data_IF_909169521372
#
_entry.id   IF_909169521372
#
_cell.length_a   1.000
_cell.length_b   1.000
_cell.length_c   1.000
_cell.angle_alpha   90.00
_cell.angle_beta   90.00
_cell.angle_gamma   90.00
#
_symmetry.space_group_name_H-M   'P 1'
#
loop_
_entity.id
_entity.type
_entity.pdbx_description
1 polymer ?
#
# COMPACT_ATOMS: atom_id res chain seq x y z
N UNK A 1 8.34 6.92 34.11
CA UNK A 1 7.93 6.82 32.85
C UNK A 1 7.12 7.58 31.87
N UNK A 2 7.22 8.69 30.74
CA UNK A 2 5.44 9.18 30.69
C UNK A 2 5.05 7.94 30.04
N UNK A 3 3.61 8.19 29.59
CA UNK A 3 2.54 6.84 28.98
C UNK A 3 2.78 6.83 26.95
N UNK A 4 3.58 8.09 26.91
CA UNK A 4 4.00 7.57 25.09
C UNK A 4 5.16 6.61 25.34
N UNK A 5 6.64 7.07 25.93
CA UNK A 5 7.72 6.67 26.30
C UNK A 5 7.29 4.89 26.51
N UNK A 6 6.47 4.23 27.70
CA UNK A 6 5.84 3.11 27.64
C UNK A 6 5.33 2.86 26.63
N UNK A 7 4.75 3.37 25.57
CA UNK A 7 4.04 2.78 24.02
C UNK A 7 5.43 2.70 23.21
N UNK A 8 6.01 3.34 23.32
CA UNK A 8 7.86 2.85 22.60
C UNK A 8 8.42 1.97 22.91
N UNK A 9 8.40 1.69 24.30
CA UNK A 9 9.25 0.64 24.58
C UNK A 9 8.52 -0.85 24.16
N UNK A 10 6.80 -0.89 24.18
CA UNK A 10 6.20 -2.05 23.83
C UNK A 10 6.01 -2.21 22.08
N UNK A 11 6.19 -1.25 21.45
CA UNK A 11 6.53 -1.10 20.07
C UNK A 11 7.89 -1.85 19.76
N UNK A 12 8.93 -1.38 19.99
CA UNK A 12 9.97 -2.24 20.05
C UNK A 12 10.54 -3.49 20.88
N UNK A 13 9.46 -3.43 21.84
CA UNK A 13 9.76 -4.86 22.21
C UNK A 13 9.09 -5.85 21.41
N UNK A 14 7.87 -5.77 20.97
CA UNK A 14 7.57 -6.46 19.81
C UNK A 14 7.93 -6.58 18.41
N UNK A 15 9.03 -5.71 17.84
CA UNK A 15 9.67 -5.90 16.50
C UNK A 15 9.85 -7.09 16.81
N UNK A 16 11.18 -7.78 17.24
CA UNK A 16 11.79 -9.08 17.18
C UNK A 16 10.36 -10.45 16.31
N UNK A 17 9.27 -10.17 17.67
CA UNK A 17 8.45 -11.29 17.11
C UNK A 17 7.33 -10.98 16.10
N UNK A 18 6.85 -9.37 15.56
CA UNK A 18 6.34 -9.63 14.43
C UNK A 18 7.18 -9.26 13.39
N UNK A 19 8.55 -9.35 13.12
CA UNK A 19 9.35 -9.59 12.16
C UNK A 19 9.27 -10.85 11.83
N UNK A 20 9.60 -12.31 13.03
CA UNK A 20 9.43 -13.17 12.95
C UNK A 20 8.52 -14.05 12.35
N UNK A 21 7.50 -13.13 13.16
CA UNK A 21 5.93 -13.85 12.13
C UNK A 21 5.71 -13.35 10.62
N UNK A 22 6.33 -11.93 10.33
CA UNK A 22 6.49 -11.65 8.66
C UNK A 22 7.61 -12.63 7.91
N UNK A 23 8.70 -13.33 8.61
CA UNK A 23 9.51 -13.84 7.60
C UNK A 23 9.05 -15.16 7.70
N UNK A 24 8.13 -15.58 8.91
CA UNK A 24 7.50 -17.11 8.93
C UNK A 24 6.33 -17.09 7.68
N UNK A 25 5.41 -15.91 7.29
CA UNK A 25 4.84 -15.72 6.60
C UNK A 25 5.48 -15.67 4.88
N UNK A 26 6.20 -14.94 5.04
CA UNK A 26 6.77 -15.13 3.93
C UNK A 26 7.27 -16.59 3.04
N UNK A 27 7.81 -17.20 4.30
CA UNK A 27 8.44 -18.48 4.13
C UNK A 27 7.58 -19.53 3.66
N UNK A 28 6.16 -19.62 4.50
CA UNK A 28 4.80 -20.32 4.22
C UNK A 28 4.23 -20.00 2.71
N UNK A 29 4.25 -18.63 2.36
CA UNK A 29 3.61 -18.79 1.13
C UNK A 29 4.97 -19.20 -0.13
N UNK A 30 6.20 -18.84 0.11
CA UNK A 30 6.94 -19.59 -0.83
C UNK A 30 7.05 -21.28 -0.61
N UNK A 31 6.39 -21.99 0.50
CA UNK A 31 5.84 -23.56 0.52
C UNK A 31 5.27 -23.64 -0.59
N UNK A 32 4.52 -23.23 -1.23
CA UNK A 32 3.13 -23.44 -1.98
C UNK A 32 3.83 -23.39 -3.39
N UNK A 33 3.54 -24.64 -3.86
CA UNK A 33 4.33 -25.19 -5.08
C UNK A 33 4.00 -24.06 -6.66
N UNK A 34 4.97 -24.02 -7.24
CA UNK A 34 5.24 -23.27 -8.09
C UNK A 34 4.73 -23.38 -9.23
N UNK A 35 4.55 -24.77 -9.34
CA UNK A 35 3.99 -26.03 -10.90
C UNK A 35 2.43 -25.48 -10.25
N UNK A 36 1.43 -25.13 -9.54
CA UNK A 36 0.14 -25.09 -9.57
C UNK A 36 -0.05 -23.29 -9.83
N UNK A 37 0.94 -22.81 -9.53
CA UNK A 37 1.01 -21.19 -9.28
C UNK A 37 1.14 -20.86 -11.27
N UNK A 38 2.16 -21.83 -11.45
CA UNK A 38 2.56 -21.38 -13.00
C UNK A 38 1.18 -22.26 -13.95
N UNK A 39 0.74 -23.12 -13.60
CA UNK A 39 -0.61 -23.78 -13.88
C UNK A 39 -1.94 -22.48 -14.34
N UNK A 40 -2.03 -22.04 -12.95
CA UNK A 40 -3.40 -20.50 -13.06
C UNK A 40 -2.91 -19.57 -13.78
N UNK A 41 -1.43 -19.18 -14.09
CA UNK A 41 -0.92 -17.85 -14.79
C UNK A 41 -0.87 -18.79 -16.07
N UNK A 42 -1.25 -19.65 -16.44
CA UNK A 42 -0.99 -20.08 -17.97
C UNK A 42 -2.59 -20.18 -18.84
N UNK A 43 -3.88 -20.32 -17.98
CA UNK A 43 -4.88 -20.16 -18.55
C UNK A 43 -5.24 -18.97 -19.52
N UNK A 44 -4.67 -17.57 -19.09
CA UNK A 44 -4.81 -16.36 -20.18
C UNK A 44 -4.21 -15.58 -19.62
N UNK A 45 -2.96 -15.58 -20.39
CA UNK A 45 -1.56 -15.01 -20.41
C UNK A 45 -1.86 -14.03 -20.60
N UNK A 46 -2.57 -13.76 -21.78
CA UNK A 46 -3.05 -12.18 -22.52
C UNK A 46 -3.64 -11.30 -21.26
N UNK A 47 -4.45 -11.37 -20.37
CA UNK A 47 -5.14 -10.58 -19.05
C UNK A 47 -3.65 -9.80 -18.41
N UNK A 48 -2.69 -10.69 -18.05
CA UNK A 48 -1.89 -10.12 -17.28
C UNK A 48 -1.17 -9.05 -17.69
N UNK A 49 -0.92 -8.65 -18.85
CA UNK A 49 0.09 -7.49 -19.41
C UNK A 49 -1.15 -6.85 -19.97
N UNK A 50 -2.24 -7.29 -19.49
CA UNK A 50 -3.85 -5.71 -19.93
C UNK A 50 -3.59 -4.08 -19.18
N UNK A 51 -2.90 -3.46 -20.07
CA UNK A 51 -2.44 -2.17 -19.43
C UNK A 51 -3.47 -1.47 -19.33
N UNK A 52 -5.18 -1.08 -19.55
CA UNK A 52 -5.68 -0.73 -19.90
C UNK A 52 -7.16 -1.14 -19.26
N UNK A 53 -7.45 -0.01 -18.29
CA UNK A 53 -8.44 -0.04 -17.98
C UNK A 53 -10.02 0.40 -19.13
N UNK A 54 -11.13 -0.36 -18.69
CA UNK A 54 -12.13 0.15 -19.69
C UNK A 54 -12.63 1.39 -19.83
N UNK A 55 -12.12 2.49 -19.20
CA UNK A 55 -12.01 3.69 -19.12
C UNK A 55 -11.01 4.71 -19.72
N UNK A 56 -9.90 4.26 -20.58
CA UNK A 56 -8.96 4.55 -21.25
C UNK A 56 -7.95 4.98 -19.98
N UNK A 57 -7.82 5.01 -19.03
CA UNK A 57 -6.33 5.04 -18.06
C UNK A 57 -5.70 3.92 -18.50
N UNK A 58 -4.59 4.43 -18.11
CA UNK A 58 -2.92 3.36 -18.22
C UNK A 58 -3.34 2.82 -16.62
N UNK A 59 -3.56 1.40 -16.72
CA UNK A 59 -3.23 0.77 -15.60
C UNK A 59 -1.36 -0.06 -15.60
N UNK A 60 -0.69 0.61 -14.44
CA UNK A 60 1.03 -0.08 -13.95
C UNK A 60 0.93 -1.57 -13.90
N UNK A 61 0.73 -2.43 -15.16
CA UNK A 61 0.82 -3.63 -15.10
C UNK A 61 2.16 -4.18 -15.14
N UNK A 62 3.01 -3.32 -15.02
CA UNK A 62 4.56 -3.73 -14.71
C UNK A 62 4.91 -4.16 -13.46
N UNK A 63 4.12 -3.81 -12.28
CA UNK A 63 4.22 -3.94 -11.01
C UNK A 63 3.46 -4.97 -10.83
N UNK A 64 2.63 -5.52 -11.37
CA UNK A 64 1.58 -6.64 -11.24
C UNK A 64 2.64 -7.94 -11.70
N UNK A 65 3.02 -8.06 -12.68
CA UNK A 65 3.72 -8.74 -13.55
C UNK A 65 4.89 -9.35 -12.25
N UNK A 66 5.84 -7.86 -12.16
CA UNK A 66 6.85 -8.24 -11.10
C UNK A 66 6.42 -9.06 -10.00
N UNK A 67 4.97 -8.83 -9.38
CA UNK A 67 4.80 -9.00 -8.43
C UNK A 67 4.30 -10.90 -8.56
N UNK A 68 3.44 -10.83 -9.64
CA UNK A 68 3.21 -12.57 -9.90
C UNK A 68 4.47 -13.56 -9.75
N UNK A 69 5.47 -12.49 -10.32
CA UNK A 69 6.95 -13.82 -10.89
C UNK A 69 7.47 -14.04 -9.59
N UNK A 70 7.00 -13.54 -8.37
CA UNK A 70 7.66 -13.15 -7.25
C UNK A 70 7.94 -14.81 -6.45
N UNK A 71 9.08 -15.40 -6.41
CA UNK A 71 9.61 -16.88 -6.09
C UNK A 71 9.53 -17.84 -7.29
N UNK A 72 9.09 -17.34 -8.40
CA UNK A 72 8.92 -18.52 -9.56
C UNK A 72 10.08 -18.48 -10.53
N UNK A 73 10.79 -18.30 -10.48
CA UNK A 73 12.06 -18.25 -11.18
C UNK A 73 12.82 -18.70 -10.39
N UNK A 74 13.90 -20.01 -10.67
CA UNK A 74 14.81 -20.57 -9.80
C UNK A 74 15.77 -20.40 -10.13
N UNK A 75 16.94 -19.56 -10.29
CA UNK A 75 17.98 -19.39 -10.75
C UNK A 75 19.08 -20.36 -10.73
N UNK A 76 19.33 -21.29 -9.56
CA UNK A 76 20.13 -21.72 -8.71
C UNK A 76 19.86 -23.10 -8.94
N UNK A 77 21.04 -23.59 -9.29
CA UNK A 77 21.76 -24.93 -9.31
C UNK A 77 23.24 -24.89 -8.39
N UNK A 78 23.14 -25.88 -6.86
CA UNK A 78 21.89 -26.60 -6.36
C UNK A 78 20.67 -25.59 -5.56
N UNK A 79 19.72 -26.02 -5.47
CA UNK A 79 18.56 -25.31 -4.78
C UNK A 79 19.15 -24.87 -3.65
N UNK A 80 18.62 -23.41 -3.75
CA UNK A 80 18.20 -22.52 -2.73
C UNK A 80 17.61 -23.06 -1.25
N UNK A 81 17.69 -23.12 -0.01
CA UNK A 81 17.20 -23.27 1.16
C UNK A 81 15.90 -22.28 0.66
N UNK A 82 14.40 -23.02 1.44
CA UNK A 82 13.22 -22.30 1.58
C UNK A 82 13.17 -20.63 1.69
N UNK A 83 14.19 -21.14 2.73
CA UNK A 83 13.82 -19.13 3.87
C UNK A 83 14.80 -18.37 3.10
N UNK A 84 16.29 -18.57 2.01
CA UNK A 84 16.70 -18.05 1.44
C UNK A 84 16.02 -17.11 0.27
N UNK A 85 15.35 -18.07 -0.31
CA UNK A 85 14.48 -17.92 -1.61
C UNK A 85 13.65 -16.93 -0.66
N UNK A 86 12.53 -16.84 0.37
CA UNK A 86 11.36 -16.25 0.67
C UNK A 86 12.48 -14.92 0.70
N UNK A 87 13.90 -14.56 1.09
CA UNK A 87 14.54 -13.86 1.70
C UNK A 87 14.65 -12.97 0.15
N UNK A 88 15.00 -13.57 -0.88
CA UNK A 88 15.95 -12.93 -2.08
C UNK A 88 14.44 -12.39 -2.73
N UNK A 89 13.48 -13.61 -3.00
CA UNK A 89 12.21 -13.03 -3.74
C UNK A 89 12.17 -12.76 -5.20
N UNK A 90 13.19 -13.31 -5.81
CA UNK A 90 13.64 -13.67 -7.13
C UNK A 90 12.61 -12.92 -7.98
N UNK A 91 12.38 -12.43 -9.06
CA UNK A 91 11.28 -11.51 -9.91
C UNK A 91 11.75 -11.86 -11.24
N UNK A 92 11.32 -11.49 -12.68
CA UNK A 92 10.68 -11.62 -13.59
C UNK A 92 10.72 -10.04 -13.59
N UNK A 93 11.01 -9.04 -14.26
CA UNK A 93 11.04 -7.86 -13.92
C UNK A 93 10.31 -6.47 -14.95
N UNK A 94 8.97 -7.43 -15.07
CA UNK A 94 7.91 -6.56 -15.90
C UNK A 94 7.28 -7.50 -16.65
N UNK A 95 6.52 -7.17 -17.93
CA UNK A 95 5.74 -8.29 -18.01
C UNK A 95 6.06 -8.81 -19.40
N UNK A 96 7.04 -8.20 -20.10
CA UNK A 96 7.60 -8.26 -21.13
C UNK A 96 8.41 -9.82 -21.05
N UNK A 97 9.34 -9.84 -20.04
CA UNK A 97 9.91 -11.25 -19.34
C UNK A 97 9.12 -12.03 -18.58
N UNK A 98 8.06 -12.02 -17.92
CA UNK A 98 7.12 -12.75 -17.54
C UNK A 98 6.38 -13.42 -18.60
N UNK A 99 5.95 -12.72 -19.89
CA UNK A 99 4.79 -13.26 -20.84
C UNK A 99 6.07 -14.18 -21.57
N UNK A 100 7.36 -13.92 -22.20
CA UNK A 100 8.21 -15.04 -22.69
C UNK A 100 8.33 -16.00 -22.06
N UNK A 101 8.59 -15.77 -20.46
CA UNK A 101 8.94 -16.90 -19.94
C UNK A 101 7.91 -18.16 -19.85
N UNK A 102 6.44 -17.95 -19.55
CA UNK A 102 5.08 -18.06 -19.72
C UNK A 102 4.88 -18.94 -20.82
N UNK A 103 5.38 -18.51 -22.13
CA UNK A 103 5.46 -18.84 -23.16
C UNK A 103 6.90 -20.01 -23.79
N UNK A 104 7.75 -19.99 -23.50
CA UNK A 104 8.60 -20.48 -24.03
C UNK A 104 10.01 -21.02 -22.74
N UNK A 105 9.68 -20.61 -21.77
CA UNK A 105 10.57 -20.91 -20.65
C UNK A 105 12.26 -19.83 -20.78
N UNK A 106 12.10 -19.35 -21.82
CA UNK A 106 12.87 -18.36 -21.78
C UNK A 106 13.04 -16.80 -20.31
N UNK A 107 14.82 -16.53 -20.24
CA UNK A 107 14.46 -16.03 -18.76
C UNK A 107 15.27 -14.70 -19.24
N UNK A 108 15.33 -13.84 -19.39
CA UNK A 108 16.32 -12.58 -19.96
C UNK A 108 16.68 -11.50 -18.83
N UNK A 109 15.43 -11.56 -17.92
CA UNK A 109 15.05 -10.14 -17.34
C UNK A 109 14.88 -10.60 -15.96
N UNK A 110 15.51 -11.31 -15.12
CA UNK A 110 15.00 -11.55 -13.34
C UNK A 110 15.87 -10.75 -12.52
N UNK A 111 15.91 -10.53 -11.74
CA UNK A 111 16.48 -9.89 -10.56
C UNK A 111 16.45 -10.19 -8.89
N UNK A 112 17.58 -10.29 -8.01
CA UNK A 112 17.00 -10.29 -7.03
C UNK A 112 16.12 -9.46 -6.08
N UNK A 113 14.98 -9.04 -5.44
CA UNK A 113 14.25 -8.53 -5.06
C UNK A 113 13.88 -8.34 -3.61
N UNK A 114 15.02 -8.68 -2.89
CA UNK A 114 14.90 -9.01 -1.63
C UNK A 114 14.60 -7.29 -0.87
N UNK A 115 14.61 -6.27 -1.55
CA UNK A 115 14.23 -5.20 -0.60
C UNK A 115 13.26 -4.98 -0.25
N UNK A 116 11.91 -5.69 -0.40
CA UNK A 116 10.69 -5.71 0.24
C UNK A 116 10.24 -6.74 0.76
N UNK A 117 9.63 -6.82 1.68
CA UNK A 117 8.57 -8.33 2.43
C UNK A 117 7.98 -9.01 1.55
N UNK A 118 7.63 -8.68 0.47
CA UNK A 118 6.18 -9.39 -0.23
C UNK A 118 5.57 -9.85 0.18
N UNK A 119 4.64 -9.42 1.63
CA UNK A 119 3.64 -10.44 2.31
C UNK A 119 2.40 -10.50 1.39
N UNK A 120 2.23 -9.32 0.43
CA UNK A 120 1.83 -9.93 -0.70
C UNK A 120 1.38 -11.67 -1.08
N UNK A 121 2.27 -12.25 -1.01
CA UNK A 121 2.75 -13.03 -1.63
C UNK A 121 1.93 -14.86 -0.71
N UNK A 122 1.82 -14.26 0.69
CA UNK A 122 1.14 -14.39 1.52
C UNK A 122 -0.42 -15.06 0.70
N UNK A 123 -0.70 -13.80 0.16
CA UNK A 123 -2.48 -13.91 -0.37
C UNK A 123 -2.60 -14.61 -1.57
N UNK A 124 -1.82 -14.06 -2.34
CA UNK A 124 -1.60 -14.58 -3.73
C UNK A 124 -1.27 -15.85 -4.38
N UNK A 125 0.23 -16.55 -3.59
CA UNK A 125 0.53 -18.21 -4.01
C UNK A 125 -0.41 -18.64 -3.65
N UNK A 126 -1.52 -18.41 -2.29
CA UNK A 126 -2.17 -19.69 -2.43
C UNK A 126 -3.07 -19.92 -3.00
N UNK A 127 -4.02 -18.49 -3.00
CA UNK A 127 -4.81 -17.97 -3.98
C UNK A 127 -4.59 -18.72 -5.39
N UNK A 128 -3.53 -18.24 -6.17
CA UNK A 128 -3.06 -18.93 -7.82
C UNK A 128 -2.80 -20.04 -7.76
N UNK A 129 -2.64 -20.68 -6.24
CA UNK A 129 -2.26 -22.72 -6.55
C UNK A 129 -3.77 -23.42 -6.57
N UNK A 130 -4.68 -22.72 -6.07
CA UNK A 130 -6.60 -23.19 -6.20
C UNK A 130 -7.50 -22.56 -7.49
N UNK A 131 -7.01 -21.20 -8.14
CA UNK A 131 -7.79 -20.50 -8.75
C UNK A 131 -7.17 -19.92 -10.12
N UNK A 132 -7.64 -19.58 -10.84
CA UNK A 132 -6.87 -19.01 -12.39
C UNK A 132 -6.60 -17.62 -11.61
N UNK A 133 -5.35 -16.71 -12.82
CA UNK A 133 -5.30 -15.06 -12.43
C UNK A 133 -6.34 -14.44 -12.36
N UNK A 134 -7.18 -14.40 -13.34
CA UNK A 134 -8.51 -13.58 -13.51
C UNK A 134 -9.74 -13.88 -12.58
N UNK A 135 -9.72 -14.95 -11.99
CA UNK A 135 -10.62 -15.57 -10.86
C UNK A 135 -10.24 -14.99 -9.51
N UNK A 136 -9.15 -14.98 -9.44
CA UNK A 136 -8.28 -14.70 -7.93
C UNK A 136 -8.30 -12.90 -7.94
N UNK A 137 -8.56 -11.88 -9.17
CA UNK A 137 -8.59 -10.72 -9.34
C UNK A 137 -9.93 -10.39 -9.20
N UNK A 138 -11.08 -10.98 -9.63
CA UNK A 138 -12.53 -10.71 -9.67
C UNK A 138 -12.66 -11.17 -7.48
N UNK A 139 -11.90 -12.15 -7.23
CA UNK A 139 -12.59 -12.40 -5.63
C UNK A 139 -11.99 -10.78 -4.97
N UNK A 140 -10.15 -10.57 -5.24
CA UNK A 140 -9.75 -9.23 -4.44
C UNK A 140 -10.17 -8.19 -4.36
N UNK A 141 -10.79 -7.94 -6.37
CA UNK A 141 -11.74 -6.16 -6.85
C UNK A 141 -13.21 -6.78 -5.69
N UNK A 142 -14.12 -7.86 -6.00
CA UNK A 142 -15.06 -8.13 -4.99
C UNK A 142 -14.92 -7.49 -3.82
N UNK A 143 -14.11 -8.38 -3.66
CA UNK A 143 -14.29 -8.45 -1.51
C UNK A 143 -13.38 -6.93 -1.35
N UNK A 144 -12.73 -5.99 -1.97
CA UNK A 144 -12.36 -4.82 -1.78
C UNK A 144 -13.74 -3.61 -1.85
N UNK A 145 -14.40 -3.82 -3.02
CA UNK A 145 -15.44 -2.80 -3.25
C UNK A 145 -16.55 -3.40 -2.17
N UNK A 146 -17.04 -4.90 -1.81
CA UNK A 146 -17.70 -4.55 -0.97
C UNK A 146 -17.36 -4.53 0.85
N UNK A 147 -16.01 -4.42 1.05
CA UNK A 147 -15.50 -3.78 2.45
C UNK A 147 -15.51 -1.70 2.34
N UNK A 148 -15.41 -1.29 0.87
CA UNK A 148 -15.31 -0.10 0.64
C UNK A 148 -16.99 0.33 0.89
N UNK A 149 -17.87 -0.48 0.02
CA UNK A 149 -19.57 -0.27 0.44
C UNK A 149 -19.51 -0.28 1.88
N UNK A 150 -19.12 -1.41 2.63
CA UNK A 150 -19.32 -0.86 3.67
C UNK A 150 -18.69 -0.66 4.83
N UNK A 151 -17.82 0.40 4.16
CA UNK A 151 -17.03 1.74 5.33
C UNK A 151 -17.89 2.60 5.23
N UNK A 152 -18.31 3.11 3.38
CA UNK A 152 -18.91 4.72 3.19
C UNK A 152 -20.25 3.63 3.73
N UNK A 153 -21.03 3.05 3.89
CA UNK A 153 -22.66 2.86 4.92
C UNK A 153 -22.32 2.84 6.14
N UNK A 154 -20.97 2.65 6.88
CA UNK A 154 -21.29 3.25 7.73
C UNK A 154 -21.17 4.55 8.31
N UNK A 155 -20.11 5.38 7.49
CA UNK A 155 -19.63 6.56 7.32
C UNK A 155 -21.34 7.64 7.49
N UNK A 156 -22.09 6.80 6.45
CA UNK A 156 -23.49 7.32 5.91
C UNK A 156 -24.63 6.76 6.98
N UNK A 157 -24.41 5.95 7.87
CA UNK A 157 -25.26 5.67 8.83
C UNK A 157 -24.37 6.55 9.75
N UNK A 158 -23.53 7.29 9.97
CA UNK A 158 -23.41 7.63 11.47
C UNK A 158 -22.77 9.13 11.17
N UNK A 159 -22.70 9.44 9.87
CA UNK A 159 -22.76 10.69 9.79
C UNK A 159 -23.72 11.92 8.31
N UNK A 160 -24.62 10.83 8.06
CA UNK A 160 -25.71 10.75 7.10
C UNK A 160 -24.79 10.92 5.92
N UNK A 161 -25.44 10.58 4.66
CA UNK A 161 -25.04 10.57 2.89
C UNK A 161 -24.63 11.37 2.13
N UNK A 162 -24.58 12.73 2.51
CA UNK A 162 -23.19 13.87 2.56
C UNK A 162 -22.04 13.82 2.43
N UNK A 163 -22.06 12.85 3.69
CA UNK A 163 -20.41 12.61 4.21
C UNK A 163 -19.94 11.33 3.80
N UNK A 164 -20.77 10.60 3.40
CA UNK A 164 -20.48 8.80 2.80
C UNK A 164 -19.83 9.27 1.41
N UNK A 165 -20.74 10.05 0.72
CA UNK A 165 -20.15 10.67 -0.49
C UNK A 165 -19.24 11.22 -1.00
N UNK A 166 -18.74 12.61 0.18
CA UNK A 166 -17.75 12.92 0.38
C UNK A 166 -16.48 12.14 0.43
N UNK A 167 -16.67 11.37 1.58
CA UNK A 167 -15.56 9.80 1.71
C UNK A 167 -15.26 9.42 0.53
N UNK A 168 -16.94 9.09 -0.43
CA UNK A 168 -16.54 8.11 -1.66
C UNK A 168 -15.78 8.81 -2.56
N UNK A 169 -15.87 10.14 -2.95
CA UNK A 169 -15.47 10.93 -3.81
C UNK A 169 -14.09 10.89 -4.47
N UNK A 170 -13.16 10.80 -3.58
CA UNK A 170 -11.40 10.65 -4.42
C UNK A 170 -11.34 8.98 -4.82
N UNK A 171 -12.22 8.27 -4.65
CA UNK A 171 -12.22 6.66 -5.51
C UNK A 171 -12.59 7.19 -6.29
N UNK A 172 -13.66 7.39 -6.85
CA UNK A 172 -14.20 7.53 -7.79
C UNK A 172 -13.62 8.54 -8.71
N UNK A 173 -13.14 9.52 -8.04
CA UNK A 173 -11.89 10.66 -9.49
C UNK A 173 -10.59 10.60 -9.72
N UNK A 174 -9.94 9.71 -8.52
CA UNK A 174 -8.50 9.64 -8.76
C UNK A 174 -8.06 8.22 -9.43
N UNK A 175 -9.26 7.50 -10.05
CA UNK A 175 -8.92 6.12 -10.34
C UNK A 175 -8.40 5.05 -9.02
N UNK A 176 -9.30 5.11 -8.43
CA UNK A 176 -9.00 3.89 -7.55
C UNK A 176 -9.60 2.86 -8.27
N UNK A 177 -10.11 2.56 -9.50
CA UNK A 177 -10.60 1.49 -9.98
C UNK A 177 -9.60 0.59 -10.92
N UNK A 178 -8.86 1.65 -11.45
CA UNK A 178 -7.41 0.99 -11.55
C UNK A 178 -6.44 -0.01 -10.73
N UNK A 179 -6.49 0.82 -9.37
CA UNK A 179 -6.03 0.11 -8.12
C UNK A 179 -6.65 -1.16 -7.59
N UNK A 180 -7.56 -1.59 -8.25
CA UNK A 180 -8.59 -2.70 -7.77
C UNK A 180 -8.59 -4.08 -8.80
N UNK A 181 -7.78 -3.39 -9.72
CA UNK A 181 -7.87 -4.49 -11.11
C UNK A 181 -6.61 -5.29 -11.07
N UNK A 182 -5.64 -4.84 -9.99
CA UNK A 182 -4.19 -5.23 -9.91
C UNK A 182 -4.24 -6.17 -8.50
N UNK A 183 -3.71 -7.45 -7.96
CA UNK A 183 -3.62 -8.11 -7.00
C UNK A 183 -2.89 -7.78 -6.18
N UNK A 184 -1.73 -7.21 -6.87
CA UNK A 184 -0.46 -6.25 -5.93
C UNK A 184 -0.80 -5.06 -5.42
N UNK A 185 -1.98 -4.60 -5.43
CA UNK A 185 -2.09 -3.79 -5.17
C UNK A 185 -3.69 -3.82 -4.37
N UNK A 186 -4.48 -4.89 -4.19
CA UNK A 186 -5.45 -5.05 -3.97
C UNK A 186 -5.16 -5.27 -2.38
N UNK A 187 -4.14 -5.83 -1.60
CA UNK A 187 -4.00 -6.15 -0.38
C UNK A 187 -3.21 -4.67 0.62
N UNK A 188 -2.98 -3.76 -0.26
CA UNK A 188 -2.59 -2.28 -0.21
C UNK A 188 -3.90 -1.77 0.41
N UNK A 189 -5.38 -1.90 -0.39
CA UNK A 189 -6.72 -1.72 -0.35
C UNK A 189 -7.34 -2.00 0.71
N UNK A 190 -7.22 -3.34 1.11
CA UNK A 190 -7.39 -4.00 1.87
C UNK A 190 -7.14 -3.84 3.70
N UNK A 191 -5.81 -3.68 3.20
CA UNK A 191 -5.07 -2.83 4.76
C UNK A 191 -6.00 -2.02 4.78
N UNK A 192 -6.06 -0.89 4.30
CA UNK A 192 -6.25 0.86 4.56
C UNK A 192 -7.85 0.67 4.65
N UNK A 193 -8.71 -0.21 3.89
CA UNK A 193 -10.14 -0.19 4.01
C UNK A 193 -10.57 -1.01 4.95
N UNK A 194 -9.94 -2.30 5.88
CA UNK A 194 -9.76 -2.91 7.29
C UNK A 194 -9.06 -1.86 8.44
N UNK A 195 -8.36 -1.32 8.18
CA UNK A 195 -7.66 -0.22 9.03
C UNK A 195 -8.82 1.00 9.38
N UNK A 196 -9.30 1.43 8.46
CA UNK A 196 -10.30 2.68 8.23
C UNK A 196 -11.35 1.97 9.43
N UNK A 197 -12.42 0.87 8.93
CA UNK A 197 -13.12 0.18 9.45
C UNK A 197 -13.15 0.03 11.10
N UNK A 198 -11.76 -0.82 11.23
CA UNK A 198 -11.01 -0.88 12.98
C UNK A 198 -11.50 0.24 13.57
N UNK A 199 -10.50 1.26 13.16
CA UNK A 199 -10.57 2.76 13.36
C UNK A 199 -12.22 3.17 13.64
N UNK A 200 -13.14 3.05 12.64
CA UNK A 200 -14.77 3.39 12.46
C UNK A 200 -14.84 2.93 14.18
N UNK A 201 -14.36 1.73 14.44
CA UNK A 201 -15.34 1.23 16.03
C UNK A 201 -14.54 2.05 17.44
N UNK A 202 -13.71 3.08 17.10
CA UNK A 202 -12.99 3.73 18.27
C UNK A 202 -13.33 5.39 18.23
N UNK A 203 -14.55 5.20 19.38
CA UNK A 203 -15.37 6.78 19.73
C UNK A 203 -14.46 7.53 20.35
N UNK A 204 -12.72 7.55 20.52
CA UNK A 204 -12.51 8.29 21.20
C UNK A 204 -11.05 8.95 20.81
N UNK A 205 -10.34 10.23 21.10
CA UNK A 205 -9.47 10.61 20.97
C UNK A 205 -8.40 10.32 22.07
N UNK A 206 -8.17 9.85 22.04
CA UNK A 206 -6.84 8.55 22.91
C UNK A 206 -6.37 8.24 21.63
N UNK A 207 -4.88 8.38 21.37
CA UNK A 207 -3.93 8.29 20.43
C UNK A 207 -4.11 7.09 20.40
N UNK A 208 -4.27 5.85 19.50
CA UNK A 208 -3.83 4.63 19.62
C UNK A 208 -2.85 4.35 18.95
N UNK A 209 -1.71 4.66 19.26
CA UNK A 209 -0.58 4.70 18.58
C UNK A 209 -0.06 3.46 18.25
N UNK A 210 -0.11 2.37 19.45
CA UNK A 210 0.13 0.84 19.22
C UNK A 210 -0.60 0.71 17.31
N UNK A 211 -1.52 0.89 17.71
CA UNK A 211 -2.42 0.62 16.30
C UNK A 211 -1.87 1.37 14.94
N UNK A 212 -1.30 2.13 15.47
CA UNK A 212 -0.59 3.40 14.42
C UNK A 212 0.42 2.05 13.58
N UNK A 213 1.59 2.03 14.84
CA UNK A 213 2.59 1.65 14.60
C UNK A 213 2.16 0.03 13.84
N UNK A 214 2.05 -0.69 14.47
CA UNK A 214 1.30 -2.12 13.65
C UNK A 214 0.72 -1.71 12.20
N UNK A 215 -0.06 -0.61 12.38
CA UNK A 215 -0.39 -0.70 10.49
C UNK A 215 0.96 -0.42 10.02
N UNK A 216 1.67 0.51 10.33
CA UNK A 216 3.07 1.18 9.59
C UNK A 216 3.83 -0.12 9.38
N UNK A 217 4.10 -1.03 10.20
CA UNK A 217 4.22 -2.82 10.24
C UNK A 217 3.86 -3.08 8.89
N UNK A 218 2.30 -3.64 8.95
CA UNK A 218 1.53 -4.43 7.94
C UNK A 218 1.91 -3.49 6.57
N UNK A 219 1.96 -2.06 6.55
CA UNK A 219 2.08 -1.67 5.73
C UNK A 219 3.48 -2.05 4.75
N UNK A 220 4.61 -2.01 5.51
CA UNK A 220 5.95 -2.55 5.08
C UNK A 220 5.57 -3.91 4.46
N UNK A 221 4.69 -4.48 5.63
CA UNK A 221 4.79 -6.32 4.57
C UNK A 221 3.96 -6.42 3.28
N UNK A 222 2.71 -5.70 3.40
CA UNK A 222 1.79 -6.32 2.54
C UNK A 222 1.81 -5.03 1.32
N UNK A 223 2.15 -4.06 1.60
CA UNK A 223 2.24 -2.54 0.24
C UNK A 223 3.79 -2.71 -0.43
N UNK A 224 3.43 -2.78 -1.83
CA UNK A 224 4.34 -2.75 -2.27
C UNK A 224 4.96 -2.14 -3.23
N UNK A 225 5.08 -0.81 -2.05
CA UNK A 225 5.17 0.64 -2.27
C UNK A 225 4.57 1.61 -2.94
N UNK A 226 3.02 1.25 -3.26
CA UNK A 226 2.36 1.68 -4.08
C UNK A 226 1.86 2.99 -3.44
N UNK A 227 0.97 2.67 -2.62
CA UNK A 227 0.50 4.07 -1.90
C UNK A 227 0.53 3.48 0.06
N UNK A 228 1.90 3.41 0.63
CA UNK A 228 1.78 3.48 2.04
C UNK A 228 1.17 4.80 2.50
N UNK A 229 1.05 5.88 2.00
CA UNK A 229 0.55 7.34 2.76
C UNK A 229 -0.40 7.27 3.17
N UNK A 230 -1.41 6.81 1.80
CA UNK A 230 -2.85 6.54 1.54
C UNK A 230 -3.78 5.31 2.79
N UNK A 231 -2.74 4.61 3.53
CA UNK A 231 -2.70 3.41 4.42
C UNK A 231 -3.11 4.57 5.70
N UNK A 232 -1.82 5.38 5.94
CA UNK A 232 -2.08 6.06 7.18
C UNK A 232 -3.12 6.81 7.13
N UNK A 233 -2.99 8.33 5.97
CA UNK A 233 -4.37 8.77 5.72
C UNK A 233 -5.49 8.61 5.84
N UNK A 234 -5.95 7.38 5.59
CA UNK A 234 -7.28 7.02 5.30
C UNK A 234 -7.67 6.32 7.05
N UNK A 235 -6.82 5.47 7.07
CA UNK A 235 -7.57 5.41 9.02
C UNK A 235 -6.61 6.22 10.35
N UNK A 236 -6.18 7.73 9.47
CA UNK A 236 -6.01 8.76 10.64
C UNK A 236 -7.28 9.55 10.21
N UNK A 237 -8.10 9.77 9.29
CA UNK A 237 -9.41 10.12 8.94
C UNK A 237 -10.72 10.03 9.42
N UNK A 238 -10.51 8.56 9.50
CA UNK A 238 -11.83 7.71 9.69
C UNK A 238 -11.49 7.81 11.25
N UNK A 239 -10.25 7.72 12.06
CA UNK A 239 -10.30 7.96 13.74
C UNK A 239 -10.22 9.11 14.08
N UNK A 240 -10.03 10.27 13.37
CA UNK A 240 -10.23 11.87 13.83
C UNK A 240 -11.92 11.83 13.84
N UNK A 241 -12.77 11.15 12.40
CA UNK A 241 -14.21 11.71 12.09
C UNK A 241 -14.70 11.59 13.51
N UNK A 242 -14.36 9.94 13.72
CA UNK A 242 -14.99 8.93 14.32
C UNK A 242 -14.68 9.26 16.21
N UNK A 243 -13.24 9.59 16.64
CA UNK A 243 -13.07 10.18 17.96
C UNK A 243 -13.68 11.75 18.17
N UNK A 244 -14.01 12.50 17.11
CA UNK A 244 -14.27 13.79 17.20
C UNK A 244 -16.43 13.50 17.60
N UNK A 245 -16.71 12.56 17.26
CA UNK A 245 -18.29 11.75 16.92
C UNK A 245 -18.49 11.46 18.42
N UNK A 246 -17.57 10.46 18.99
CA UNK A 246 -17.63 10.03 20.51
C UNK A 246 -17.18 10.93 21.62
N UNK A 247 -15.81 11.49 21.61
CA UNK A 247 -15.72 13.16 22.58
C UNK A 247 -16.39 14.11 22.05
N UNK A 248 -17.38 14.68 21.13
CA UNK A 248 -17.56 15.67 20.67
C UNK A 248 -16.14 16.98 20.25
N UNK A 249 -15.02 16.34 20.07
CA UNK A 249 -14.07 17.47 19.82
C UNK A 249 -13.12 16.49 18.98
N UNK A 250 -12.39 17.00 18.07
CA UNK A 250 -11.20 16.34 17.47
C UNK A 250 -10.19 16.31 18.08
N UNK A 251 -9.39 14.90 17.77
CA UNK A 251 -7.69 14.80 17.95
C UNK A 251 -6.73 16.11 17.79
N UNK A 252 -6.33 16.22 18.80
CA UNK A 252 -5.28 17.65 18.98
C UNK A 252 -4.11 17.25 18.14
N UNK A 253 -3.62 17.97 17.44
CA UNK A 253 -2.57 18.08 16.11
C UNK A 253 -0.80 16.86 17.11
N UNK A 254 -0.92 17.43 18.12
CA UNK A 254 0.16 16.59 18.92
C UNK A 254 -0.41 14.94 18.99
N UNK A 255 -1.49 14.47 19.43
CA UNK A 255 -2.13 13.17 19.17
C UNK A 255 -2.24 12.39 17.05
N UNK A 256 -2.64 13.15 16.74
CA UNK A 256 -1.66 12.95 15.24
C UNK A 256 -0.51 12.82 14.86
N UNK A 257 0.11 13.51 15.39
CA UNK A 257 1.80 13.66 15.04
C UNK A 257 2.48 11.89 15.87
N UNK A 258 1.63 12.04 16.70
CA UNK A 258 2.14 10.77 17.54
C UNK A 258 1.99 9.57 16.69
N UNK A 259 0.35 10.02 16.28
CA UNK A 259 -0.02 8.42 15.40
C UNK A 259 1.15 8.53 14.47
N UNK A 260 1.24 9.83 13.64
CA UNK A 260 2.08 9.65 12.83
C UNK A 260 3.22 9.10 12.72
N UNK A 261 4.24 9.41 13.89
CA UNK A 261 5.75 9.21 14.34
C UNK A 261 5.62 7.66 14.26
N UNK A 262 4.75 7.06 15.36
CA UNK A 262 4.03 5.69 15.76
C UNK A 262 4.28 4.62 14.31
N UNK A 263 3.27 5.64 13.05
CA UNK A 263 2.98 4.68 11.99
C UNK A 263 4.69 4.52 11.35
N UNK A 264 4.85 5.78 11.20
CA UNK A 264 6.39 6.07 10.32
C UNK A 264 7.31 5.21 11.14
N UNK A 265 7.64 4.60 12.23
CA UNK A 265 8.27 3.87 12.88
C UNK A 265 7.96 2.19 12.66
N UNK A 266 6.96 2.37 12.27
CA UNK A 266 6.70 1.11 12.19
C UNK A 266 7.04 0.45 10.26
N UNK A 267 6.56 1.30 9.80
CA UNK A 267 6.68 1.43 8.42
C UNK A 267 8.68 1.47 7.48
N UNK A 268 9.15 2.45 8.38
CA UNK A 268 10.04 2.24 8.03
C UNK A 268 11.29 1.77 8.75
N UNK A 269 10.82 1.00 10.01
CA UNK A 269 11.55 0.32 11.45
C UNK A 269 11.76 -1.23 10.41
N UNK A 270 10.33 -1.48 10.00
CA UNK A 270 10.04 -2.65 9.27
C UNK A 270 10.58 -3.23 8.11
N UNK A 271 10.92 -1.84 6.69
CA UNK A 271 11.87 -1.83 5.54
C UNK A 271 13.03 -2.19 6.21
N UNK A 272 13.64 -1.52 6.95
CA UNK A 272 15.02 -1.68 7.05
C UNK A 272 15.35 -3.01 7.96
N UNK A 273 14.41 -3.53 9.27
CA UNK A 273 14.75 -5.10 9.43
C UNK A 273 14.87 -6.07 8.48
N UNK A 274 13.76 -5.50 6.81
CA UNK A 274 13.76 -6.75 5.85
C UNK A 274 15.30 -6.86 5.39
N UNK A 275 15.67 -5.61 5.05
CA UNK A 275 17.29 -5.17 4.71
C UNK A 275 18.45 -5.83 5.61
N UNK A 276 18.36 -5.91 6.45
CA UNK A 276 19.09 -6.64 7.80
C UNK A 276 18.81 -8.31 7.40
N UNK A 277 17.66 -8.33 7.57
CA UNK A 277 17.33 -9.89 7.12
C UNK A 277 17.85 -10.50 6.03
N UNK A 278 17.39 -9.76 5.00
CA UNK A 278 18.39 -9.76 3.66
C UNK A 278 19.82 -9.85 3.89
N UNK A 279 20.59 -8.87 4.05
CA UNK A 279 21.83 -8.56 4.72
C UNK A 279 22.58 -10.27 5.30
N UNK A 280 21.60 -10.52 6.11
CA UNK A 280 22.48 -11.93 7.32
C UNK A 280 21.96 -13.04 6.29
N UNK A 281 20.71 -12.89 5.02
CA UNK A 281 20.83 -14.19 4.47
C UNK A 281 21.46 -14.16 3.06
N UNK A 282 21.56 -13.63 2.08
CA UNK A 282 22.15 -13.38 0.94
C UNK A 282 23.88 -12.61 1.32
N UNK A 283 24.19 -13.37 0.63
CA UNK A 283 25.64 -12.87 -0.07
C UNK A 283 25.69 -12.01 -1.00
N UNK A 284 24.92 -10.92 -1.01
CA UNK A 284 24.85 -10.00 -2.07
C UNK A 284 25.20 -8.39 -1.02
N UNK A 285 25.55 -7.51 -2.21
CA UNK A 285 25.39 -6.12 -1.84
C UNK A 285 24.35 -5.34 -1.26
N UNK A 286 23.77 -5.87 -0.26
CA UNK A 286 21.98 -5.85 -0.07
C UNK A 286 21.81 -4.13 0.20
N UNK A 287 23.02 -3.45 1.10
CA UNK A 287 23.34 -2.27 1.65
C UNK A 287 23.10 -1.34 0.28
N UNK A 288 24.28 -1.57 -0.29
CA UNK A 288 24.76 -0.98 -1.68
C UNK A 288 23.70 -0.64 -2.74
N UNK A 289 22.68 -1.92 -2.91
CA UNK A 289 21.43 -2.33 -3.69
C UNK A 289 20.31 -1.59 -3.18
N UNK A 290 20.36 -1.27 -1.51
CA UNK A 290 19.30 -0.81 -1.07
C UNK A 290 19.03 1.12 -1.14
N UNK A 291 20.45 1.47 -0.69
CA UNK A 291 21.07 2.76 -1.22
C UNK A 291 20.80 3.26 -2.19
N UNK A 292 21.71 2.90 -3.41
CA UNK A 292 21.00 3.16 -5.39
C UNK A 292 19.43 3.27 -4.88
N UNK A 293 18.69 2.56 -4.90
CA UNK A 293 17.15 2.31 -4.88
C UNK A 293 16.40 3.28 -3.90
N UNK A 294 16.80 3.57 -2.82
CA UNK A 294 16.51 4.95 -2.15
C UNK A 294 16.97 6.19 -3.23
N UNK A 295 18.09 6.39 -3.59
CA UNK A 295 18.63 7.63 -3.82
C UNK A 295 18.37 7.70 -5.34
N UNK A 296 17.63 6.52 -6.13
CA UNK A 296 17.08 6.74 -7.33
C UNK A 296 15.80 7.24 -7.10
N UNK A 297 15.04 6.88 -6.57
CA UNK A 297 13.66 7.44 -5.65
C UNK A 297 13.74 8.69 -5.00
N UNK A 298 14.69 9.27 -4.61
CA UNK A 298 14.67 10.47 -3.89
C UNK A 298 15.01 11.53 -5.16
N UNK A 299 16.17 10.94 -6.40
CA UNK A 299 15.77 11.89 -7.17
C UNK A 299 14.78 11.70 -8.30
N UNK A 300 14.31 11.02 -8.69
CA UNK A 300 12.91 10.60 -9.07
C UNK A 300 13.08 10.78 -11.13
N UNK A 301 14.97 10.54 -11.71
CA UNK A 301 15.25 10.12 -12.37
C UNK A 301 14.10 9.31 -13.40
N UNK A 302 13.76 9.58 -14.65
CA UNK A 302 12.98 8.40 -15.33
C UNK A 302 13.24 9.22 -16.98
N UNK A 303 12.75 8.53 -18.13
CA UNK A 303 12.97 8.96 -19.68
C UNK A 303 12.64 10.34 -19.56
N UNK A 304 11.38 10.81 -19.03
CA UNK A 304 11.52 12.74 -18.96
C UNK A 304 11.32 13.12 -17.66
N UNK A 305 11.90 12.45 -16.79
CA UNK A 305 12.21 13.53 -15.37
C UNK A 305 13.96 13.23 -15.32
N UNK A 306 14.61 14.54 -15.79
CA UNK A 306 15.98 15.08 -15.17
C UNK A 306 16.29 14.80 -13.81
N UNK A 307 16.38 14.08 -13.20
CA UNK A 307 15.98 13.57 -11.40
C UNK A 307 17.15 15.07 -10.60
N UNK A 308 17.89 15.45 -11.54
CA UNK A 308 19.39 16.49 -11.36
C UNK A 308 18.40 17.76 -11.01
N UNK A 309 17.57 18.22 -11.78
CA UNK A 309 16.55 19.54 -12.21
C UNK A 309 16.05 19.79 -10.86
N UNK A 310 16.31 20.77 -9.97
CA UNK A 310 14.91 20.56 -8.86
C UNK A 310 14.16 20.70 -9.19
N UNK A 311 12.69 20.32 -8.62
CA UNK A 311 11.38 20.28 -8.99
C UNK A 311 10.95 19.70 -10.26
N UNK A 312 11.68 19.20 -11.33
CA UNK A 312 11.20 18.46 -12.29
C UNK A 312 10.16 17.56 -12.30
N UNK A 313 10.73 16.57 -11.03
CA UNK A 313 9.33 15.78 -10.96
C UNK A 313 8.13 15.95 -10.30
N UNK A 314 8.33 17.03 -9.46
CA UNK A 314 7.36 17.82 -8.85
C UNK A 314 6.31 18.26 -10.58
N UNK A 315 6.97 19.13 -11.27
CA UNK A 315 6.77 19.83 -12.62
C UNK A 315 5.77 18.56 -13.69
N UNK A 316 6.45 17.31 -13.51
CA UNK A 316 5.91 15.86 -14.07
C UNK A 316 4.75 15.60 -13.27
N UNK A 317 4.80 15.50 -12.08
CA UNK A 317 3.48 15.45 -11.25
C UNK A 317 2.26 16.54 -12.03
N UNK A 318 2.47 17.23 -11.25
CA UNK A 318 1.75 18.26 -11.45
C UNK A 318 1.05 18.52 -13.18
N UNK A 319 1.99 17.79 -13.89
CA UNK A 319 1.44 17.81 -15.37
C UNK A 319 0.87 16.84 -15.57
N UNK A 320 1.14 15.49 -15.39
CA UNK A 320 0.29 14.09 -14.84
C UNK A 320 -1.21 14.71 -14.26
N UNK A 321 -0.96 15.77 -13.03
CA UNK A 321 -2.63 16.07 -12.80
C UNK A 321 -3.36 17.14 -14.20
N UNK A 322 -2.86 17.38 -14.85
CA UNK A 322 -3.75 18.13 -15.91
C UNK A 322 -4.18 17.13 -16.44
N UNK A 323 -4.80 15.89 -16.70
CA UNK A 323 -5.75 15.23 -16.98
C UNK A 323 -7.13 15.38 -16.17
N UNK A 324 -8.27 15.49 -16.81
CA UNK A 324 -9.71 16.25 -16.93
C UNK A 324 -9.77 15.64 -14.82
N UNK A 325 -9.60 15.12 -14.72
CA UNK A 325 -9.10 14.61 -12.80
C UNK A 325 -8.84 15.22 -12.09
N UNK A 326 -7.73 15.46 -12.20
CA UNK A 326 -6.86 16.96 -11.64
C UNK A 326 -7.57 18.43 -11.32
N UNK A 327 -8.30 18.74 -12.22
CA UNK A 327 -8.85 20.12 -12.43
C UNK A 327 -10.19 20.21 -11.86
N UNK A 328 -10.65 18.86 -12.22
CA UNK A 328 -12.09 18.46 -11.25
C UNK A 328 -11.67 18.30 -9.79
N UNK A 329 -10.94 17.68 -8.39
CA UNK A 329 -10.40 17.72 -7.84
C UNK A 329 -9.90 18.56 -6.90
N UNK A 330 -9.33 19.96 -8.33
CA UNK A 330 -8.62 21.15 -7.38
C UNK A 330 -9.89 21.96 -6.94
N UNK A 331 -11.20 22.06 -8.49
CA UNK A 331 -11.86 22.33 -7.78
C UNK A 331 -12.83 22.34 -6.85
N UNK A 332 -13.31 20.54 -6.76
CA UNK A 332 -13.97 20.17 -5.41
C UNK A 332 -13.86 20.21 -4.36
N UNK A 333 -12.10 19.94 -4.15
CA UNK A 333 -11.34 19.74 -2.62
C UNK A 333 -10.44 21.33 -1.86
N UNK A 334 -10.66 21.88 -3.39
CA UNK A 334 -9.67 23.53 -2.81
C UNK A 334 -10.52 24.83 -3.52
N UNK A 335 -11.55 24.39 -4.50
CA UNK A 335 -11.77 25.94 -4.75
C UNK A 335 -13.46 25.38 -3.98
N UNK A 336 -13.97 24.67 -4.54
CA UNK A 336 -15.81 24.99 -4.19
C UNK A 336 -15.83 25.29 -2.69
N UNK A 337 -15.08 24.25 -1.58
CA UNK A 337 -15.45 24.70 0.05
C UNK A 337 -15.04 25.99 0.33
N UNK A 338 -14.31 27.25 -0.51
CA UNK A 338 -13.99 28.56 -0.06
C UNK A 338 -15.22 29.37 -1.37
N UNK A 339 -15.53 29.09 -2.04
CA UNK A 339 -16.25 30.26 -2.81
C UNK A 339 -17.07 31.23 -2.78
N UNK A 340 -17.98 30.93 -1.48
CA UNK A 340 -19.01 31.48 -0.69
C UNK A 340 -18.78 32.21 0.57
N UNK A 341 -19.02 33.44 0.53
CA UNK A 341 -18.87 33.67 2.51
C UNK A 341 -19.51 32.80 3.69
N UNK A 342 -20.44 32.09 2.89
CA UNK A 342 -20.96 31.39 4.44
C UNK A 342 -20.45 29.97 4.29
N UNK A 343 -19.73 29.65 3.32
CA UNK A 343 -18.65 28.15 3.28
C UNK A 343 -17.49 28.79 3.98
N UNK A 344 -17.23 30.06 3.41
CA UNK A 344 -15.09 30.60 4.08
C UNK A 344 -15.79 30.42 5.35
N UNK A 345 -17.30 30.85 6.18
CA UNK A 345 -17.11 31.52 7.47
C UNK A 345 -17.64 29.98 8.29
N UNK A 346 -17.90 29.15 7.65
CA UNK A 346 -18.25 27.42 8.06
C UNK A 346 -16.66 26.98 8.58
N UNK A 347 -15.72 26.96 7.29
CA UNK A 347 -14.21 26.19 7.52
C UNK A 347 -13.60 27.56 8.56
N UNK A 348 -13.95 28.77 8.80
CA UNK A 348 -13.02 29.35 9.81
C UNK A 348 -13.67 29.20 11.09
N UNK A 349 -15.11 28.64 11.39
CA UNK A 349 -15.36 28.44 12.63
C UNK A 349 -14.89 27.16 12.79
N UNK A 350 -14.44 26.37 11.95
CA UNK A 350 -14.21 24.78 12.36
C UNK A 350 -12.55 24.54 12.70
N UNK A 351 -11.90 26.28 12.34
CA UNK A 351 -10.74 26.69 12.96
C UNK A 351 -10.42 27.27 13.95
N UNK A 352 -11.46 27.79 14.51
CA UNK A 352 -11.50 28.28 15.70
C UNK A 352 -12.53 27.77 16.87
N UNK A 353 -13.02 27.04 16.66
CA UNK A 353 -13.11 25.38 17.90
C UNK A 353 -12.61 25.26 18.43
N UNK A 354 -11.78 25.75 19.65
CA UNK A 354 -10.98 25.56 20.64
C UNK A 354 -11.09 24.09 21.05
N UNK A 355 -10.45 23.19 21.74
CA UNK A 355 -11.23 22.00 22.01
C UNK A 355 -11.28 22.54 23.28
N UNK A 356 -12.26 21.88 23.42
CA UNK A 356 -13.02 22.45 24.71
C UNK A 356 -12.46 21.48 25.77
N UNK A 357 -11.81 22.26 26.61
CA UNK A 357 -10.69 22.09 27.87
C UNK A 357 -11.62 20.93 28.66
#
# INVERSE_FOLDING_TARGET
MNALARKALIALAATPLIAALFLAGVVAAFSVPNAAILASLKDRPELIAERRANNGRVIDADTECIGLSIGLYESDTPPQGLARRAVNAESLYGCDPLQRWLANGAVDAHRDYFRYWHGVTLVMRPLLAVMPYNDMRGLLFTTSGLLLFWLCWRVGADFGPATALAFAAPFVVLNALGLWVVATKATTWLLAIGAAIFFSRRKTNEAPVLAFFALGALTAYFDFLTAPAFVFAMAALVWAIYAAKGEGAFASWRQFLACGVFWSAGWAGFVLIKIIVAAYFLDLDVWGDFIDAALFRLRGQSEHVDGFIPGAALAANLAALKSVWGPVAVIGFFILPFVTRDRRARWAALLQERPVM
#
